data_IF_980159368685
#
_entry.id   IF_980159368685
#
_cell.length_a   1.000
_cell.length_b   1.000
_cell.length_c   1.000
_cell.angle_alpha   90.00
_cell.angle_beta   90.00
_cell.angle_gamma   90.00
#
_symmetry.space_group_name_H-M   'P 1'
#
loop_
_entity.id
_entity.type
_entity.pdbx_description
1 polymer ?
#
# COMPACT_ATOMS: atom_id res chain seq x y z
N UNK A 1 -6.98 6.45 -22.03
CA UNK A 1 -8.73 6.55 -21.45
C UNK A 1 -8.38 5.36 -20.47
N UNK A 2 -7.93 5.62 -19.33
CA UNK A 2 -8.19 4.73 -18.30
C UNK A 2 -9.54 5.29 -17.64
N UNK A 3 -10.86 4.60 -17.83
CA UNK A 3 -12.26 4.62 -17.18
C UNK A 3 -12.38 3.19 -15.85
N UNK A 4 -11.79 3.87 -14.78
CA UNK A 4 -11.72 3.15 -13.49
C UNK A 4 -13.39 3.61 -13.29
N UNK A 5 -13.98 2.56 -13.26
CA UNK A 5 -15.03 2.25 -13.06
C UNK A 5 -15.13 2.62 -11.48
N UNK A 6 -15.38 4.38 -11.65
CA UNK A 6 -15.84 4.63 -9.94
C UNK A 6 -17.59 3.97 -9.53
N UNK A 7 -17.36 3.09 -8.47
CA UNK A 7 -18.79 2.77 -7.71
C UNK A 7 -18.92 3.67 -7.42
N UNK A 8 -20.04 4.47 -7.77
CA UNK A 8 -20.92 5.62 -7.10
C UNK A 8 -21.88 4.94 -5.92
N UNK A 9 -21.39 5.15 -4.91
CA UNK A 9 -22.61 4.69 -3.51
C UNK A 9 -23.83 6.08 -4.04
N UNK A 10 -24.59 5.18 -3.70
CA UNK A 10 -26.14 5.62 -4.00
C UNK A 10 -26.00 6.92 -2.50
N UNK A 11 -26.34 8.83 -3.40
CA UNK A 11 -26.54 9.53 -2.10
C UNK A 11 -27.22 8.93 -0.67
N UNK A 12 -28.04 8.40 -0.82
CA UNK A 12 -28.96 7.83 0.02
C UNK A 12 -28.11 6.57 1.37
N UNK A 13 -27.36 6.45 0.92
CA UNK A 13 -25.98 5.41 1.53
C UNK A 13 -24.89 6.16 2.30
N UNK A 14 -24.82 7.34 2.17
CA UNK A 14 -24.03 7.92 2.86
C UNK A 14 -23.81 8.51 4.10
N UNK A 15 -23.08 7.99 4.87
CA UNK A 15 -22.41 8.54 6.07
C UNK A 15 -23.39 9.92 6.80
N UNK A 16 -23.62 9.92 8.24
CA UNK A 16 -23.99 10.87 8.36
C UNK A 16 -22.67 12.27 8.33
N UNK A 17 -23.26 13.67 7.54
CA UNK A 17 -22.23 14.54 7.71
C UNK A 17 -21.45 14.25 5.99
N UNK A 18 -21.72 13.26 5.52
CA UNK A 18 -21.26 13.75 3.93
C UNK A 18 -22.38 14.21 2.94
N UNK A 19 -21.65 14.62 1.91
CA UNK A 19 -22.67 14.75 0.92
C UNK A 19 -21.64 14.83 -0.98
N UNK A 20 -22.52 14.71 -2.13
CA UNK A 20 -21.95 14.78 -3.08
C UNK A 20 -21.74 15.87 -3.75
N UNK A 21 -21.37 16.86 -4.03
CA UNK A 21 -20.75 17.97 -4.42
C UNK A 21 -21.08 18.00 -6.20
N UNK A 22 -21.35 18.74 -7.14
CA UNK A 22 -21.46 19.61 -8.06
C UNK A 22 -20.71 18.50 -8.79
N UNK A 23 -18.93 18.46 -8.26
CA UNK A 23 -18.28 17.48 -9.29
C UNK A 23 -18.07 16.07 -9.18
N UNK A 24 -19.19 15.52 -8.29
CA UNK A 24 -18.97 13.77 -8.17
C UNK A 24 -17.94 13.98 -7.40
N UNK A 25 -17.51 14.84 -6.44
CA UNK A 25 -16.90 14.66 -5.22
C UNK A 25 -17.32 14.65 -4.18
N UNK A 26 -17.17 13.66 -3.17
CA UNK A 26 -17.53 13.57 -2.19
C UNK A 26 -16.91 14.61 -0.49
N UNK A 27 -17.74 15.26 -0.22
CA UNK A 27 -16.82 15.92 0.80
C UNK A 27 -18.13 15.80 2.49
N UNK A 28 -16.85 15.27 3.40
CA UNK A 28 -17.34 14.53 4.65
C UNK A 28 -17.15 15.76 5.70
N UNK A 29 -17.08 15.82 6.72
CA UNK A 29 -17.11 16.53 8.19
C UNK A 29 -16.85 15.20 9.45
N UNK A 30 -16.09 15.66 9.98
CA UNK A 30 -15.91 15.00 11.53
C UNK A 30 -16.47 15.61 12.38
N UNK A 31 -16.59 14.99 13.70
CA UNK A 31 -17.22 15.68 14.93
C UNK A 31 -15.90 16.35 15.56
N UNK A 32 -16.42 17.66 16.18
CA UNK A 32 -15.67 18.59 17.09
C UNK A 32 -14.76 17.33 17.73
N UNK A 33 -13.55 17.50 17.96
CA UNK A 33 -12.75 16.59 18.46
C UNK A 33 -11.87 14.86 18.30
N UNK A 34 -12.94 14.53 17.35
CA UNK A 34 -12.68 13.44 16.66
C UNK A 34 -11.96 13.83 15.08
N UNK A 35 -11.01 12.94 15.03
CA UNK A 35 -9.94 12.86 14.06
C UNK A 35 -10.98 12.32 12.51
N UNK A 36 -10.13 13.35 11.36
CA UNK A 36 -11.16 12.66 10.14
C UNK A 36 -10.43 11.59 9.60
N UNK A 37 -9.28 10.95 10.27
CA UNK A 37 -8.65 10.12 9.89
C UNK A 37 -8.08 8.59 10.97
N UNK A 38 -8.81 7.33 10.80
CA UNK A 38 -8.47 6.69 11.94
C UNK A 38 -7.39 5.44 11.58
N UNK A 39 -6.16 5.43 11.57
CA UNK A 39 -5.26 4.67 11.40
C UNK A 39 -4.65 4.42 12.97
N UNK A 40 -4.71 2.99 12.97
CA UNK A 40 -4.06 1.77 14.10
C UNK A 40 -2.21 2.12 14.26
N UNK A 41 -1.81 3.53 13.83
CA UNK A 41 -0.68 3.56 13.65
C UNK A 41 -0.52 5.54 14.02
N UNK A 42 0.58 5.40 15.06
CA UNK A 42 0.66 6.92 15.79
C UNK A 42 1.26 7.75 14.36
N UNK A 43 1.17 9.01 14.27
CA UNK A 43 1.61 10.19 12.75
C UNK A 43 3.15 9.80 12.67
N UNK A 44 3.71 9.90 13.69
CA UNK A 44 5.30 10.01 13.34
C UNK A 44 5.54 8.39 12.61
N UNK A 45 5.49 7.61 13.03
CA UNK A 45 5.43 6.01 12.26
C UNK A 45 4.81 6.53 11.09
N UNK A 46 3.58 6.85 10.35
CA UNK A 46 2.83 7.01 9.38
C UNK A 46 4.04 8.47 8.62
N UNK A 47 4.41 9.31 9.27
CA UNK A 47 5.53 10.58 8.36
C UNK A 47 6.46 8.99 7.87
N UNK A 48 7.49 8.00 8.75
CA UNK A 48 8.34 7.64 8.49
C UNK A 48 8.14 6.76 7.58
N UNK A 49 7.15 6.18 7.16
CA UNK A 49 6.63 5.01 6.26
C UNK A 49 6.01 6.29 5.08
N UNK A 50 5.95 7.35 5.05
CA UNK A 50 5.79 8.14 3.93
C UNK A 50 7.24 8.60 3.33
N UNK A 51 8.27 8.60 3.96
CA UNK A 51 8.92 8.99 3.68
C UNK A 51 9.93 7.44 3.25
N UNK A 52 9.95 6.37 3.30
CA UNK A 52 10.60 5.82 2.94
C UNK A 52 9.80 4.74 1.95
N UNK A 53 8.16 5.09 1.65
CA UNK A 53 8.14 5.31 -0.23
C UNK A 53 8.32 6.12 -0.68
N UNK A 54 8.25 7.96 -0.45
CA UNK A 54 8.40 8.47 -1.46
C UNK A 54 9.78 8.41 -2.22
N UNK A 55 10.58 8.18 -0.66
CA UNK A 55 12.38 8.08 -1.15
C UNK A 55 12.86 6.68 -2.29
N UNK A 56 12.20 6.09 -1.45
CA UNK A 56 12.66 4.22 -1.95
C UNK A 56 11.75 4.55 -3.55
N UNK A 57 10.75 5.26 -3.72
CA UNK A 57 10.35 5.20 -5.49
C UNK A 57 11.17 6.05 -6.14
N UNK A 58 11.77 7.40 -5.72
CA UNK A 58 12.62 7.99 -6.11
C UNK A 58 13.74 7.81 -6.76
N UNK A 59 14.76 6.64 -5.84
CA UNK A 59 15.64 6.46 -5.99
C UNK A 59 15.14 5.12 -7.22
N UNK A 60 14.45 4.04 -6.69
CA UNK A 60 14.67 2.84 -7.81
C UNK A 60 13.67 2.95 -8.93
N UNK A 61 12.68 4.51 -8.81
CA UNK A 61 12.32 4.79 -10.11
C UNK A 61 10.88 2.99 -10.30
N UNK A 62 10.69 2.74 -8.94
CA UNK A 62 9.43 1.57 -8.65
C UNK A 62 8.36 2.90 -8.27
N UNK A 63 7.07 2.74 -8.26
CA UNK A 63 5.88 3.18 -7.72
C UNK A 63 6.05 1.86 -6.27
N UNK A 64 6.15 2.15 -5.24
CA UNK A 64 6.19 2.09 -4.25
C UNK A 64 4.42 1.82 -3.49
N UNK A 65 3.69 0.83 -3.22
CA UNK A 65 2.73 0.67 -2.21
C UNK A 65 3.10 -0.25 -1.29
N UNK A 66 1.90 0.06 -0.43
CA UNK A 66 1.49 -1.08 0.72
C UNK A 66 -0.17 -0.89 1.06
N UNK A 67 -0.36 -2.25 1.00
CA UNK A 67 -1.88 -2.48 1.77
C UNK A 67 -1.22 -2.94 3.29
N UNK A 68 -2.21 -3.04 3.85
CA UNK A 68 -2.97 -3.86 5.29
C UNK A 68 -4.34 -4.37 5.19
N UNK A 69 -4.30 -5.44 5.75
CA UNK A 69 -6.03 -5.95 5.10
C UNK A 69 -6.04 -7.36 4.97
N UNK A 70 -7.04 -7.89 4.85
CA UNK A 70 -7.49 -9.61 4.62
C UNK A 70 -7.20 -9.27 2.98
N UNK A 71 -6.46 -10.80 2.91
CA UNK A 71 -6.00 -11.10 1.19
C UNK A 71 -6.63 -11.73 0.85
N UNK A 72 -8.30 -12.40 1.49
CA UNK A 72 -9.32 -13.85 1.27
C UNK A 72 -8.59 -15.02 1.57
N UNK A 73 -8.71 -16.06 1.12
CA UNK A 73 -8.78 -17.13 1.24
C UNK A 73 -7.36 -18.02 0.52
N UNK A 74 -7.29 -17.52 -0.37
CA UNK A 74 -6.25 -17.84 -1.48
C UNK A 74 -5.29 -16.45 -1.77
N UNK A 75 -4.20 -15.72 -0.45
CA UNK A 75 -3.34 -14.57 -0.32
C UNK A 75 -2.66 -14.26 -1.71
N UNK A 76 -2.06 -15.19 -2.56
CA UNK A 76 -1.32 -14.52 -3.36
C UNK A 76 -2.76 -13.95 -4.53
N UNK A 77 -3.62 -14.63 -4.43
CA UNK A 77 -4.73 -14.19 -5.89
C UNK A 77 -4.82 -12.60 -4.91
N UNK A 78 -5.08 -12.79 -3.74
CA UNK A 78 -5.80 -11.20 -2.89
C UNK A 78 -4.87 -10.47 -3.29
N UNK A 79 -3.62 -10.56 -2.75
CA UNK A 79 -2.63 -9.71 -3.57
C UNK A 79 -2.18 -9.03 -4.55
N UNK A 80 -2.64 -9.94 -5.50
CA UNK A 80 -2.53 -9.44 -7.13
C UNK A 80 -3.71 -8.71 -7.63
N UNK A 81 -5.00 -8.63 -7.26
CA UNK A 81 -6.41 -8.39 -6.87
C UNK A 81 -5.96 -6.83 -6.57
N UNK A 82 -5.21 -6.82 -5.56
CA UNK A 82 -5.06 -5.49 -4.84
C UNK A 82 -3.79 -4.79 -5.83
N UNK A 83 -2.97 -5.49 -6.39
CA UNK A 83 -1.75 -5.05 -7.02
C UNK A 83 -2.68 -3.96 -8.19
N UNK A 84 -3.47 -4.91 -8.77
CA UNK A 84 -4.20 -4.18 -9.59
C UNK A 84 -4.71 -3.05 -9.80
N UNK A 85 -4.80 -2.42 -8.47
CA UNK A 85 -6.08 -1.16 -7.95
C UNK A 85 -4.92 -0.23 -8.33
N UNK A 86 -3.14 -0.46 -7.91
CA UNK A 86 -2.32 0.42 -7.92
C UNK A 86 -1.86 1.29 -9.33
N UNK A 87 -1.97 2.47 -8.90
CA UNK A 87 -1.41 3.33 -10.24
C UNK A 87 -0.58 2.84 -10.63
N UNK A 88 -0.54 2.91 -12.36
CA UNK A 88 0.49 2.69 -13.39
C UNK A 88 1.62 0.85 -12.58
N UNK A 89 0.29 0.11 -12.90
CA UNK A 89 0.89 -1.20 -12.02
C UNK A 89 2.19 -1.84 -12.74
N UNK A 90 2.35 -1.49 -14.14
CA UNK A 90 3.70 -2.41 -14.34
C UNK A 90 4.83 -1.93 -14.20
N UNK A 91 5.26 -0.30 -13.20
CA UNK A 91 6.28 0.02 -12.53
C UNK A 91 6.39 0.39 -11.24
N UNK A 92 5.23 -0.69 -10.63
CA UNK A 92 4.99 -0.66 -8.91
C UNK A 92 5.66 -1.99 -8.23
N UNK A 93 5.43 -1.67 -7.10
CA UNK A 93 5.55 -2.75 -6.52
C UNK A 93 4.75 -2.59 -4.98
N UNK A 94 3.87 -3.75 -5.02
CA UNK A 94 3.26 -3.86 -3.79
C UNK A 94 3.52 -4.57 -2.55
N UNK A 95 3.68 -4.15 -0.70
CA UNK A 95 3.63 -4.79 -0.04
C UNK A 95 2.63 -5.41 0.51
N UNK A 96 1.72 -6.51 0.46
CA UNK A 96 0.76 -6.88 1.00
C UNK A 96 1.03 -7.43 2.61
N UNK A 97 0.25 -6.90 3.33
CA UNK A 97 0.35 -7.63 4.46
C UNK A 97 -1.13 -7.87 5.56
N UNK A 98 -1.52 -9.25 5.88
CA UNK A 98 -2.64 -9.70 6.33
C UNK A 98 -1.45 -10.40 7.47
N UNK A 99 -2.18 -8.93 8.78
CA UNK A 99 -1.82 -9.48 9.72
C UNK A 99 -2.39 -10.77 10.45
N UNK A 100 -4.00 -10.44 10.45
CA UNK A 100 -4.35 -11.62 10.92
C UNK A 100 -4.30 -13.41 10.28
N UNK A 101 -3.79 -12.99 8.92
CA UNK A 101 -3.66 -14.48 8.43
C UNK A 101 -1.92 -14.75 8.61
N UNK A 102 -1.03 -14.10 9.06
CA UNK A 102 0.33 -13.58 9.47
C UNK A 102 1.16 -13.72 7.91
N UNK A 103 0.69 -13.17 6.86
CA UNK A 103 1.02 -13.57 5.59
C UNK A 103 1.57 -12.32 5.01
N UNK A 104 2.86 -12.15 4.43
CA UNK A 104 3.43 -10.75 3.70
C UNK A 104 2.99 -11.46 2.25
N UNK A 105 2.90 -10.74 1.42
CA UNK A 105 2.73 -11.16 -0.27
C UNK A 105 3.82 -9.66 -0.74
N UNK A 106 4.89 -10.26 -1.38
CA UNK A 106 5.33 -8.80 -2.24
C UNK A 106 4.62 -9.22 -3.87
N UNK A 107 4.44 -8.64 -4.26
CA UNK A 107 3.77 -8.05 -5.52
C UNK A 107 4.63 -6.85 -6.45
N UNK A 108 5.06 -7.46 -8.05
CA UNK A 108 5.69 -6.39 -8.69
C UNK A 108 5.01 -6.65 -10.08
N UNK A 109 5.30 -5.43 -10.41
CA UNK A 109 5.00 -5.26 -12.16
C UNK A 109 6.21 -5.46 -13.03
N UNK A 110 5.94 -5.76 -14.37
CA UNK A 110 6.52 -6.37 -15.52
C UNK A 110 7.88 -5.25 -15.87
N UNK A 111 7.71 -4.33 -16.09
CA UNK A 111 8.33 -3.36 -16.13
C UNK A 111 9.37 -2.72 -15.26
N UNK A 112 9.26 -3.62 -13.85
CA UNK A 112 10.45 -3.79 -12.78
C UNK A 112 11.27 -5.71 -13.24
N UNK A 113 11.04 -6.35 -13.99
CA UNK A 113 11.71 -7.62 -14.19
C UNK A 113 13.27 -6.88 -14.65
N UNK A 114 14.21 -7.95 -14.55
CA UNK A 114 15.65 -7.78 -14.97
C UNK A 114 16.41 -6.43 -14.31
N UNK A 115 15.51 -5.65 -13.68
CA UNK A 115 16.25 -4.54 -12.91
C UNK A 115 16.43 -5.00 -11.38
N UNK A 116 16.09 -6.15 -10.89
CA UNK A 116 16.54 -6.95 -9.46
C UNK A 116 14.96 -6.97 -8.98
N UNK A 117 14.18 -6.58 -9.00
CA UNK A 117 12.75 -6.61 -8.44
C UNK A 117 12.50 -8.75 -8.16
N UNK A 118 12.98 -9.48 -9.04
CA UNK A 118 12.71 -10.87 -8.68
C UNK A 118 13.63 -11.31 -7.39
N UNK A 119 15.03 -10.87 -7.41
CA UNK A 119 16.03 -10.78 -5.86
C UNK A 119 15.35 -10.21 -4.52
N UNK A 120 14.77 -8.91 -5.18
CA UNK A 120 14.39 -7.48 -4.20
C UNK A 120 13.40 -8.55 -3.44
N UNK A 121 12.12 -9.17 -4.22
CA UNK A 121 10.79 -9.39 -3.24
C UNK A 121 11.48 -9.89 -1.92
N UNK A 122 11.71 -11.25 -2.53
CA UNK A 122 12.94 -12.88 -1.16
C UNK A 122 13.36 -11.35 -0.09
N UNK A 123 14.36 -10.62 -0.46
CA UNK A 123 15.08 -9.60 0.26
C UNK A 123 13.98 -9.19 1.09
N UNK A 124 12.90 -8.31 0.67
CA UNK A 124 12.05 -7.58 1.15
C UNK A 124 10.73 -8.48 2.40
N UNK A 125 10.45 -9.22 1.68
CA UNK A 125 9.63 -10.34 2.76
C UNK A 125 10.30 -10.59 3.78
N UNK A 126 11.61 -11.21 3.81
CA UNK A 126 12.73 -11.19 4.31
C UNK A 126 12.77 -10.58 5.82
N UNK A 127 12.71 -9.33 5.16
CA UNK A 127 13.21 -7.73 6.14
C UNK A 127 11.83 -7.56 6.81
N UNK A 128 10.60 -7.87 6.24
CA UNK A 128 9.54 -7.93 7.07
C UNK A 128 9.48 -8.27 8.07
N UNK A 129 9.61 -9.84 7.62
CA UNK A 129 9.16 -10.95 8.67
C UNK A 129 10.24 -10.78 9.86
N UNK A 130 11.45 -10.12 9.57
CA UNK A 130 12.50 -9.70 11.28
C UNK A 130 11.49 -8.79 12.08
N UNK A 131 11.23 -7.98 11.77
CA UNK A 131 10.94 -6.98 12.45
C UNK A 131 9.24 -7.47 12.96
N UNK A 132 8.71 -8.27 12.03
CA UNK A 132 7.07 -8.67 12.46
C UNK A 132 7.31 -9.85 13.48
N UNK A 133 8.10 -10.73 13.70
CA UNK A 133 8.39 -10.79 15.07
C UNK A 133 8.87 -10.77 16.05
N UNK A 134 8.80 -9.20 16.06
CA UNK A 134 9.02 -8.44 17.36
C UNK A 134 8.04 -7.75 17.48
N UNK A 135 7.18 -8.07 16.97
CA UNK A 135 5.54 -7.15 16.95
C UNK A 135 5.79 -6.03 16.42
N UNK A 136 6.83 -5.62 15.39
CA UNK A 136 6.76 -4.01 14.96
C UNK A 136 6.10 -4.25 13.42
N UNK A 137 5.23 -4.13 13.31
CA UNK A 137 4.12 -4.25 12.04
C UNK A 137 4.87 -3.03 10.92
N UNK A 138 4.72 -1.82 11.81
CA UNK A 138 5.56 -0.69 10.53
C UNK A 138 6.76 -0.88 10.37
N UNK A 139 7.35 -0.81 11.14
CA UNK A 139 8.97 -0.89 10.92
C UNK A 139 9.27 -2.45 9.66
N UNK A 140 8.36 -3.35 9.93
CA UNK A 140 8.76 -5.01 8.82
C UNK A 140 8.38 -4.00 7.56
N UNK A 141 7.43 -3.19 7.39
CA UNK A 141 7.06 -2.69 6.41
C UNK A 141 7.80 -1.81 5.72
N UNK A 142 8.56 -0.77 6.92
CA UNK A 142 9.29 0.12 6.31
C UNK A 142 10.80 0.01 5.95
N UNK A 143 11.03 -1.32 6.76
CA UNK A 143 12.14 -2.28 6.76
C UNK A 143 12.30 -2.60 4.91
N UNK A 144 11.54 -3.41 4.76
CA UNK A 144 10.65 -3.98 3.22
C UNK A 144 11.25 -2.95 2.28
N UNK A 145 10.60 -1.80 2.21
CA UNK A 145 10.70 -1.19 1.40
C UNK A 145 12.06 -0.47 1.08
N UNK A 146 12.89 0.04 2.16
CA UNK A 146 13.94 0.05 2.29
C UNK A 146 15.04 -1.08 1.57
N UNK A 147 14.95 -1.88 1.84
CA UNK A 147 15.75 -3.02 1.12
C UNK A 147 15.02 -3.00 0.06
N UNK A 148 13.88 -3.09 -0.63
CA UNK A 148 13.49 -3.66 -2.11
C UNK A 148 14.64 -2.29 -2.76
N UNK A 149 13.93 -0.66 -2.49
CA UNK A 149 14.11 0.45 -3.17
C UNK A 149 15.79 0.20 -3.35
N UNK A 150 16.62 0.03 -2.27
CA UNK A 150 17.95 -0.31 -2.76
C UNK A 150 18.48 -1.21 -3.23
N UNK A 151 17.56 -2.61 -3.82
CA UNK A 151 17.91 -3.35 -4.56
C UNK A 151 17.37 -3.45 -6.22
N UNK A 152 16.50 -2.71 -6.15
CA UNK A 152 15.56 -2.07 -7.59
C UNK A 152 16.36 -1.39 -8.21
N UNK A 153 17.18 -2.20 -9.47
CA UNK A 153 17.82 -0.99 -9.97
C UNK A 153 17.27 0.38 -10.97
N UNK A 154 17.93 1.39 -11.15
CA UNK A 154 17.21 2.81 -11.66
C UNK A 154 17.07 2.11 -13.33
N UNK A 155 16.00 2.22 -14.29
CA UNK A 155 16.18 2.74 -15.72
C UNK A 155 17.35 2.96 -16.64
#
# INVERSE_FOLDING_TARGET
MASGEVTKTAPAELPRGWAETVSGRLSGVTEPGELSVKYPFPNYQLATLDDALTYGSRSSKARFSVYIGDLGNDTNKGAREVFLEVPTPDEAVLIAVSPDQHVVEVVYGEGLKGRGAESAADLGVAAALASFKEGNLLDGIISAVRVMSAAIARP
#
